data_IF_413763836448
#
_entry.id   IF_413763836448
#
_cell.length_a   1.000
_cell.length_b   1.000
_cell.length_c   1.000
_cell.angle_alpha   90.00
_cell.angle_beta   90.00
_cell.angle_gamma   90.00
#
_symmetry.space_group_name_H-M   'P 1'
#
loop_
_entity.id
_entity.type
_entity.pdbx_description
1 polymer ?
#
# COMPACT_ATOMS: atom_id res chain seq x y z
N UNK A 1 3.67 -2.21 -19.00
CA UNK A 1 1.99 -1.55 -17.75
C UNK A 1 2.29 -1.83 -16.62
N UNK A 2 3.67 -2.79 -16.03
CA UNK A 2 3.50 -2.83 -15.07
C UNK A 2 3.99 -1.90 -14.16
N UNK A 3 4.85 -0.86 -14.48
CA UNK A 3 5.35 0.40 -13.65
C UNK A 3 4.25 0.98 -13.49
N UNK A 4 2.94 1.22 -14.18
CA UNK A 4 1.40 1.75 -14.21
C UNK A 4 0.58 0.88 -12.54
N UNK A 5 0.86 -0.15 -12.67
CA UNK A 5 0.62 -0.95 -12.18
C UNK A 5 0.86 -0.40 -10.28
N UNK A 6 2.66 -0.78 -10.52
CA UNK A 6 3.38 -0.12 -9.48
C UNK A 6 2.65 0.90 -8.45
N UNK A 7 3.01 1.92 -9.68
CA UNK A 7 2.27 3.57 -9.10
C UNK A 7 1.20 3.47 -8.88
N UNK A 8 -0.07 2.55 -9.33
CA UNK A 8 -1.51 2.46 -8.35
C UNK A 8 -1.17 1.80 -7.04
N UNK A 9 -0.83 0.95 -6.89
CA UNK A 9 -0.53 -0.04 -5.85
C UNK A 9 0.13 1.07 -5.12
N UNK A 10 1.08 1.62 -4.97
CA UNK A 10 1.61 2.73 -3.67
C UNK A 10 0.79 3.91 -3.74
N UNK A 11 0.08 4.21 -4.78
CA UNK A 11 -1.16 4.99 -4.48
C UNK A 11 -1.78 5.24 -3.84
N UNK A 12 -2.42 3.38 -3.63
CA UNK A 12 -3.85 2.76 -2.97
C UNK A 12 -2.54 2.57 -1.58
N UNK A 13 -1.68 2.04 -1.31
CA UNK A 13 -1.03 2.37 -0.46
C UNK A 13 -0.46 3.00 0.94
N UNK A 14 -0.37 4.08 0.16
CA UNK A 14 -0.30 5.66 0.75
C UNK A 14 -1.28 6.18 0.76
N UNK A 15 -2.49 5.68 0.43
CA UNK A 15 -3.73 6.59 0.92
C UNK A 15 -4.40 5.92 2.56
N UNK A 16 -3.87 4.57 2.33
CA UNK A 16 -4.77 3.91 3.58
C UNK A 16 -3.31 4.63 4.72
N UNK A 17 -2.01 4.58 4.05
CA UNK A 17 -1.12 4.73 5.59
C UNK A 17 -1.65 6.43 5.34
N UNK A 18 -2.12 7.05 4.74
CA UNK A 18 -2.40 8.64 5.47
C UNK A 18 -3.58 8.20 6.21
N UNK A 19 -4.91 7.72 5.79
CA UNK A 19 -6.13 7.51 6.23
C UNK A 19 -5.75 6.39 7.99
N UNK A 20 -5.32 5.61 7.65
CA UNK A 20 -4.63 5.43 9.25
C UNK A 20 -3.87 5.91 10.17
N UNK A 21 -3.63 7.15 9.92
CA UNK A 21 -3.01 7.83 10.79
C UNK A 21 -4.10 9.00 11.58
N UNK A 22 -4.83 9.16 10.32
CA UNK A 22 -5.89 10.15 10.82
C UNK A 22 -7.63 9.20 11.34
N UNK A 23 -7.54 7.94 11.67
CA UNK A 23 -7.74 7.24 12.48
C UNK A 23 -7.38 7.00 13.86
N UNK A 24 -8.07 7.56 15.18
CA UNK A 24 -8.18 7.17 16.45
C UNK A 24 -8.22 5.91 16.53
N UNK A 25 -7.45 5.45 17.98
CA UNK A 25 -7.20 4.26 18.45
C UNK A 25 -7.98 3.54 18.47
N UNK A 26 -8.09 2.22 17.49
CA UNK A 26 -8.94 1.34 17.23
C UNK A 26 -8.47 0.50 16.72
N UNK A 27 -9.70 -1.32 16.42
CA UNK A 27 -9.17 -2.52 15.72
C UNK A 27 -9.17 -1.68 14.37
N UNK A 28 -9.53 -1.47 13.96
CA UNK A 28 -9.57 -0.83 12.58
C UNK A 28 -8.16 -0.27 11.96
N UNK A 29 -7.60 0.48 12.74
CA UNK A 29 -6.43 1.06 12.51
C UNK A 29 -5.52 -0.21 12.85
N UNK A 30 -5.33 -0.77 13.40
CA UNK A 30 -5.03 -2.55 12.53
C UNK A 30 -4.77 -3.27 11.95
N UNK A 31 -6.32 -3.10 11.36
CA UNK A 31 -6.73 -3.85 10.35
C UNK A 31 -6.06 -3.26 8.92
N UNK A 32 -6.14 -2.07 9.21
CA UNK A 32 -5.84 -1.13 8.01
C UNK A 32 -4.64 -1.09 7.79
N UNK A 33 -3.53 -1.34 8.76
CA UNK A 33 -2.33 -1.16 9.00
C UNK A 33 -1.85 -2.74 8.10
N UNK A 34 -2.45 -3.75 8.86
CA UNK A 34 -2.08 -4.82 7.99
C UNK A 34 -2.38 -4.94 6.51
N UNK A 35 -3.79 -4.76 5.95
CA UNK A 35 -3.83 -4.43 5.08
C UNK A 35 -2.79 -3.56 4.07
N UNK A 36 -2.38 -2.51 4.57
CA UNK A 36 -1.16 -1.63 3.70
C UNK A 36 -0.14 -2.40 3.69
N UNK A 37 0.81 -3.22 4.37
CA UNK A 37 2.01 -4.25 4.56
C UNK A 37 1.68 -5.06 3.64
N UNK A 38 0.55 -5.79 3.50
CA UNK A 38 0.33 -6.87 2.61
C UNK A 38 -0.06 -6.26 1.04
N UNK A 39 -0.29 -5.00 0.68
CA UNK A 39 -0.44 -4.25 -0.47
C UNK A 39 1.13 -3.75 -0.94
N UNK A 40 2.18 -3.63 0.10
CA UNK A 40 3.58 -3.18 0.21
C UNK A 40 4.45 -4.65 -0.95
N UNK A 41 4.08 -5.77 0.15
CA UNK A 41 4.56 -6.65 -1.03
C UNK A 41 4.41 -6.66 -2.77
N UNK A 42 3.58 -6.99 -3.01
CA UNK A 42 3.09 -6.84 -4.35
C UNK A 42 3.58 -5.21 -5.50
N UNK A 43 3.45 -4.47 -4.63
CA UNK A 43 3.79 -2.98 -5.13
C UNK A 43 5.45 -3.36 -5.47
N UNK A 44 6.23 -3.76 -4.26
CA UNK A 44 7.43 -3.76 -4.42
C UNK A 44 7.97 -4.75 -5.88
N UNK A 45 6.96 -5.71 -5.74
CA UNK A 45 7.06 -6.65 -6.73
C UNK A 45 7.04 -6.60 -8.11
N UNK A 46 5.83 -5.73 -8.52
CA UNK A 46 5.70 -4.51 -9.18
C UNK A 46 6.59 -3.72 -9.77
N UNK A 47 6.97 -3.27 -8.97
CA UNK A 47 8.24 -1.77 -8.93
C UNK A 47 9.46 -2.68 -9.24
N UNK A 48 9.93 -3.76 -8.82
CA UNK A 48 11.27 -4.64 -9.17
C UNK A 48 11.03 -5.03 -10.93
N UNK A 49 10.08 -5.70 -11.13
CA UNK A 49 9.86 -5.93 -12.34
C UNK A 49 9.57 -4.91 -13.87
N UNK A 50 9.43 -3.89 -13.05
CA UNK A 50 9.14 -2.66 -14.17
C UNK A 50 10.76 -2.05 -14.24
N UNK A 51 11.55 -2.39 -13.85
CA UNK A 51 12.69 -1.38 -13.57
C UNK A 51 13.81 -2.39 -14.02
N UNK A 52 13.30 -3.83 -14.14
CA UNK A 52 14.34 -4.86 -14.85
C UNK A 52 13.88 -5.27 -16.49
#
# INVERSE_FOLDING_TARGET
MDALISIMLLLIANFIMAWTRQLSRGWIRVLLMTVAILLLLPAVLFGIRALL
#
